data_IF_625026110931
#
_entry.id   IF_625026110931
#
_cell.length_a   1.000
_cell.length_b   1.000
_cell.length_c   1.000
_cell.angle_alpha   90.00
_cell.angle_beta   90.00
_cell.angle_gamma   90.00
#
_symmetry.space_group_name_H-M   'P 1'
#
loop_
_entity.id
_entity.type
_entity.pdbx_description
1 polymer ?
#
# COMPACT_ATOMS: atom_id res chain seq x y z
N UNK A 1 -9.14 18.16 9.29
CA UNK A 1 -10.34 17.15 8.50
C UNK A 1 -9.36 17.74 7.26
N UNK A 2 -9.15 16.43 6.53
CA UNK A 2 -8.45 16.53 4.96
C UNK A 2 -9.23 15.43 3.96
N UNK A 3 -10.36 16.38 3.49
CA UNK A 3 -10.75 15.39 1.98
C UNK A 3 -9.74 15.20 1.12
N UNK A 4 -8.99 13.91 1.17
CA UNK A 4 -8.51 13.31 -0.29
C UNK A 4 -9.56 13.04 -1.27
N UNK A 5 -9.66 14.39 -1.99
CA UNK A 5 -10.27 14.86 -3.30
C UNK A 5 -9.03 13.96 -4.27
N UNK A 6 -9.43 12.80 -4.57
CA UNK A 6 -9.02 12.13 -5.79
C UNK A 6 -9.94 12.04 -6.54
N UNK A 7 -9.82 13.59 -7.30
CA UNK A 7 -10.45 14.30 -8.48
C UNK A 7 -9.91 12.92 -9.69
N UNK A 8 -10.46 12.17 -10.10
CA UNK A 8 -10.81 10.97 -11.41
C UNK A 8 -8.88 10.79 -11.40
N UNK A 9 -9.17 9.43 -10.96
CA UNK A 9 -8.13 8.26 -11.24
C UNK A 9 -8.70 7.16 -13.06
N UNK A 10 -8.03 8.46 -13.70
CA UNK A 10 -8.73 8.07 -15.41
C UNK A 10 -7.63 6.55 -16.03
N UNK A 11 -7.98 5.83 -15.38
CA UNK A 11 -7.82 4.05 -15.90
C UNK A 11 -7.94 4.05 -17.15
N UNK A 12 -6.61 4.12 -18.24
CA UNK A 12 -6.15 4.05 -19.45
C UNK A 12 -6.45 2.19 -19.71
N UNK A 13 -7.60 1.67 -19.20
CA UNK A 13 -7.28 -0.14 -18.95
C UNK A 13 -8.21 -0.45 -20.39
N UNK A 14 -7.63 -1.40 -20.77
CA UNK A 14 -8.04 -2.81 -21.75
C UNK A 14 -8.18 -3.79 -21.19
N UNK A 15 -10.03 -4.07 -20.84
CA UNK A 15 -10.48 -5.34 -20.46
C UNK A 15 -10.36 -6.41 -21.83
N UNK A 16 -9.48 -7.68 -21.49
CA UNK A 16 -9.65 -8.62 -22.48
C UNK A 16 -10.31 -9.26 -21.58
N UNK A 17 -11.61 -9.57 -21.29
CA UNK A 17 -12.38 -10.99 -20.99
C UNK A 17 -12.13 -12.02 -21.67
N UNK A 18 -11.40 -13.34 -21.20
CA UNK A 18 -11.58 -14.35 -21.70
C UNK A 18 -12.43 -15.09 -21.09
N UNK A 19 -14.09 -15.50 -21.40
CA UNK A 19 -14.92 -15.60 -21.29
C UNK A 19 -14.72 -17.50 -21.74
N UNK A 20 -15.02 -18.65 -20.67
CA UNK A 20 -14.81 -20.05 -20.97
C UNK A 20 -15.80 -20.22 -22.13
N UNK A 21 -16.62 -19.43 -22.47
CA UNK A 21 -17.46 -19.75 -23.66
C UNK A 21 -16.88 -19.08 -24.87
N UNK A 22 -16.70 -19.68 -26.41
CA UNK A 22 -16.38 -18.68 -27.71
C UNK A 22 -16.98 -17.22 -27.87
N UNK A 23 -16.41 -16.16 -27.92
CA UNK A 23 -16.93 -15.11 -27.59
C UNK A 23 -17.58 -14.96 -29.15
N UNK A 24 -19.20 -14.70 -29.69
CA UNK A 24 -20.09 -14.91 -30.95
C UNK A 24 -19.54 -13.51 -32.04
N UNK A 25 -18.55 -13.16 -31.40
CA UNK A 25 -18.08 -11.91 -32.48
C UNK A 25 -16.76 -11.47 -31.79
N UNK A 26 -15.96 -10.74 -32.85
CA UNK A 26 -14.50 -10.47 -32.75
C UNK A 26 -14.33 -9.31 -31.75
N UNK A 27 -13.87 -8.72 -30.56
CA UNK A 27 -13.67 -8.54 -29.66
C UNK A 27 -12.51 -7.29 -30.34
N UNK A 28 -12.96 -5.91 -30.59
CA UNK A 28 -12.54 -4.85 -31.12
C UNK A 28 -11.82 -4.23 -29.76
N UNK A 29 -10.91 -3.50 -29.40
CA UNK A 29 -10.21 -2.71 -28.57
C UNK A 29 -11.26 -1.66 -28.19
N UNK A 30 -11.68 -1.61 -27.16
CA UNK A 30 -12.47 -0.67 -26.75
C UNK A 30 -11.88 0.31 -25.69
N UNK A 31 -11.69 1.52 -25.87
CA UNK A 31 -11.20 2.30 -25.09
C UNK A 31 -12.45 2.90 -23.95
N UNK A 32 -13.08 2.11 -23.20
CA UNK A 32 -14.26 2.60 -22.41
C UNK A 32 -13.55 3.06 -21.13
N UNK A 33 -13.40 4.59 -20.82
CA UNK A 33 -12.90 4.91 -19.42
C UNK A 33 -13.64 3.88 -18.33
N UNK A 34 -13.38 3.29 -17.43
CA UNK A 34 -14.00 2.27 -16.06
C UNK A 34 -14.09 3.64 -15.13
N UNK A 35 -15.37 4.03 -14.77
CA UNK A 35 -15.17 4.93 -13.58
C UNK A 35 -15.61 3.62 -12.44
N UNK A 36 -14.86 3.36 -11.79
CA UNK A 36 -15.56 2.24 -10.63
C UNK A 36 -15.95 3.23 -9.48
N UNK A 37 -17.13 3.35 -9.84
CA UNK A 37 -18.00 3.96 -8.69
C UNK A 37 -19.12 2.84 -8.13
N UNK A 38 -19.19 1.75 -8.71
CA UNK A 38 -20.08 0.12 -8.27
C UNK A 38 -19.44 -0.83 -7.27
N UNK A 39 -20.09 -0.56 -5.97
CA UNK A 39 -19.64 -1.42 -5.46
C UNK A 39 -20.30 -2.86 -6.00
N UNK A 40 -18.65 -3.79 -6.12
CA UNK A 40 -18.87 -4.92 -7.01
C UNK A 40 -19.47 -6.04 -5.34
N UNK A 41 -20.92 -6.82 -5.55
CA UNK A 41 -21.24 -7.34 -4.97
C UNK A 41 -20.01 -8.95 -4.74
N UNK A 42 -19.68 -9.79 -3.54
CA UNK A 42 -18.73 -10.59 -3.67
C UNK A 42 -19.90 -11.77 -4.47
N UNK A 43 -21.45 -11.96 -4.73
CA UNK A 43 -22.32 -12.54 -5.04
C UNK A 43 -21.69 -12.63 -6.38
N UNK A 44 -20.95 -11.44 -7.29
CA UNK A 44 -21.26 -12.02 -8.60
C UNK A 44 -19.55 -12.41 -9.01
N UNK A 45 -18.38 -12.38 -8.02
CA UNK A 45 -17.09 -13.16 -8.27
C UNK A 45 -17.48 -14.60 -8.49
N UNK A 46 -18.36 -15.44 -8.18
CA UNK A 46 -18.64 -16.33 -8.28
C UNK A 46 -19.32 -16.60 -9.46
N UNK A 47 -20.52 -15.74 -10.07
CA UNK A 47 -20.96 -15.72 -11.45
C UNK A 47 -20.12 -16.00 -12.75
N UNK A 48 -18.64 -14.83 -12.60
CA UNK A 48 -18.14 -14.37 -13.60
C UNK A 48 -16.47 -14.98 -13.37
N UNK A 49 -16.31 -15.68 -14.68
CA UNK A 49 -14.65 -16.03 -14.96
C UNK A 49 -14.63 -14.74 -15.46
N UNK A 50 -12.98 -14.04 -15.53
CA UNK A 50 -12.54 -12.86 -15.88
C UNK A 50 -11.20 -12.84 -15.73
N UNK A 51 -10.39 -12.95 -17.12
CA UNK A 51 -8.75 -12.20 -16.64
C UNK A 51 -9.24 -10.41 -16.94
N UNK A 52 -8.70 -9.95 -15.96
CA UNK A 52 -8.70 -8.54 -16.57
C UNK A 52 -7.37 -7.49 -16.25
N UNK A 53 -6.76 -7.18 -17.32
CA UNK A 53 -5.52 -6.52 -17.43
C UNK A 53 -5.92 -5.10 -17.55
N UNK A 54 -4.89 -4.33 -16.79
CA UNK A 54 -4.65 -2.97 -16.02
C UNK A 54 -3.75 -2.65 -16.20
N UNK A 55 -3.40 -1.80 -17.37
CA UNK A 55 -2.25 -0.64 -17.24
C UNK A 55 -2.57 0.76 -16.88
N UNK A 56 -1.84 1.44 -16.51
CA UNK A 56 -1.85 2.66 -15.63
C UNK A 56 -0.68 3.23 -16.04
N UNK A 57 -0.73 4.65 -16.71
CA UNK A 57 0.50 5.57 -16.88
C UNK A 57 0.75 5.97 -15.45
N UNK A 58 2.22 6.57 -15.99
CA UNK A 58 3.10 7.16 -14.23
C UNK A 58 1.65 8.32 -13.84
N UNK A 59 1.91 7.81 -12.16
CA UNK A 59 0.84 8.88 -11.72
C UNK A 59 1.81 9.97 -10.61
N UNK A 60 1.10 11.03 -10.49
CA UNK A 60 1.95 11.97 -10.20
C UNK A 60 0.87 12.27 -9.07
N UNK A 61 1.33 12.22 -8.00
CA UNK A 61 0.57 13.27 -7.07
C UNK A 61 1.24 13.88 -5.91
N UNK A 62 1.77 15.28 -6.49
CA UNK A 62 2.31 16.24 -5.29
C UNK A 62 3.54 15.60 -5.14
N UNK A 63 4.56 15.40 -4.09
CA UNK A 63 5.60 14.70 -4.31
C UNK A 63 6.25 13.22 -4.72
N UNK A 64 4.47 12.52 -4.71
CA UNK A 64 4.75 10.76 -4.64
C UNK A 64 4.42 10.67 -6.39
N UNK A 65 5.23 10.26 -7.14
CA UNK A 65 5.13 9.40 -8.09
C UNK A 65 5.39 8.01 -8.16
N UNK A 66 4.46 7.08 -9.03
CA UNK A 66 4.69 6.02 -9.73
C UNK A 66 4.82 5.60 -11.43
N UNK A 67 5.72 4.64 -11.62
CA UNK A 67 6.26 4.34 -12.85
C UNK A 67 4.87 3.81 -13.18
N UNK A 68 5.13 3.27 -14.44
CA UNK A 68 3.85 2.28 -14.95
C UNK A 68 3.53 1.38 -14.39
N UNK A 69 1.76 1.38 -13.76
CA UNK A 69 1.18 0.25 -13.09
C UNK A 69 0.84 -0.79 -13.71
N UNK A 70 0.99 -2.30 -13.91
CA UNK A 70 0.45 -3.20 -14.65
C UNK A 70 0.00 -4.26 -13.71
N UNK A 71 -1.35 -4.56 -13.56
CA UNK A 71 -1.91 -5.72 -12.70
C UNK A 71 -2.55 -6.37 -13.72
N UNK A 72 -2.94 -7.99 -13.48
CA UNK A 72 -3.23 -9.05 -14.27
C UNK A 72 -4.50 -9.37 -13.03
N UNK A 73 -5.82 -8.52 -13.09
CA UNK A 73 -6.80 -9.15 -12.31
C UNK A 73 -7.15 -10.39 -12.38
N UNK A 74 -7.03 -11.99 -12.36
CA UNK A 74 -7.78 -12.45 -12.09
C UNK A 74 -9.01 -13.49 -11.43
N UNK A 75 -9.72 -13.56 -12.08
CA UNK A 75 -11.45 -14.59 -11.66
C UNK A 75 -11.75 -15.58 -11.96
N UNK A 76 -11.57 -16.60 -11.19
CA UNK A 76 -11.76 -17.98 -11.53
C UNK A 76 -13.04 -18.96 -10.27
N UNK A 77 -13.92 -18.64 -10.65
CA UNK A 77 -14.25 -19.95 -9.80
C UNK A 77 -14.64 -19.17 -8.90
N UNK A 78 -15.00 -17.88 -8.58
CA UNK A 78 -15.23 -17.40 -6.95
C UNK A 78 -14.22 -16.94 -6.61
N UNK A 79 -12.98 -16.96 -6.76
CA UNK A 79 -11.34 -16.69 -6.30
C UNK A 79 -10.52 -15.33 -7.43
N UNK A 80 -10.66 -14.38 -6.40
CA UNK A 80 -10.05 -13.31 -7.44
C UNK A 80 -8.84 -13.02 -7.00
N UNK A 81 -7.40 -13.15 -7.71
CA UNK A 81 -6.41 -12.48 -7.65
C UNK A 81 -5.91 -11.53 -8.40
N UNK A 82 -5.06 -10.69 -7.74
CA UNK A 82 -4.68 -9.07 -7.85
C UNK A 82 -2.74 -8.98 -7.73
N UNK A 83 -1.78 -9.61 -8.31
CA UNK A 83 -1.02 -9.16 -8.92
C UNK A 83 -0.83 -8.15 -8.65
N UNK A 84 0.01 -7.25 -8.04
CA UNK A 84 0.23 -5.46 -8.45
C UNK A 84 2.17 -5.16 -8.41
N UNK A 85 2.48 -4.90 -9.22
CA UNK A 85 3.71 -4.58 -9.11
C UNK A 85 4.00 -3.17 -9.81
N UNK A 86 4.35 -2.50 -8.64
CA UNK A 86 5.18 -1.01 -8.91
C UNK A 86 6.47 -0.15 -8.18
N UNK A 87 7.06 0.14 -9.07
CA UNK A 87 7.75 1.10 -8.07
C UNK A 87 7.38 2.57 -7.86
N UNK A 88 7.51 2.73 -6.35
CA UNK A 88 6.61 4.27 -5.63
C UNK A 88 8.15 5.08 -5.21
N UNK A 89 8.30 6.44 -5.97
CA UNK A 89 9.39 6.87 -5.58
C UNK A 89 10.91 6.10 -5.17
N UNK A 90 11.17 5.42 -6.56
CA UNK A 90 11.96 4.53 -6.90
C UNK A 90 11.87 3.63 -6.05
N UNK A 91 11.23 3.03 -5.25
CA UNK A 91 11.15 1.68 -4.16
C UNK A 91 10.07 0.91 -5.04
N UNK A 92 10.60 -0.31 -4.94
CA UNK A 92 9.57 -1.31 -5.75
C UNK A 92 9.05 -2.31 -5.17
N UNK A 93 7.73 -2.27 -5.63
CA UNK A 93 6.60 -2.69 -4.44
C UNK A 93 5.73 -4.01 -5.17
N UNK A 94 6.11 -5.26 -4.70
CA UNK A 94 5.50 -6.22 -5.42
C UNK A 94 4.23 -6.54 -4.42
N UNK A 95 3.10 -6.59 -4.28
CA UNK A 95 1.75 -7.06 -3.29
C UNK A 95 1.28 -8.08 -4.25
N UNK A 96 0.04 -9.12 -3.67
CA UNK A 96 -0.31 -9.54 -4.20
C UNK A 96 -1.50 -9.43 -3.55
N UNK A 97 -2.82 -9.22 -3.88
CA UNK A 97 -4.45 -9.28 -2.97
C UNK A 97 -4.64 -10.51 -3.64
N UNK A 98 -5.64 -11.42 -3.10
CA UNK A 98 -6.41 -12.37 -3.28
C UNK A 98 -8.11 -12.61 -2.07
N UNK A 99 -8.60 -12.59 -2.49
CA UNK A 99 -10.43 -12.81 -2.39
C UNK A 99 -10.64 -14.35 -2.92
N UNK A 100 -10.87 -14.69 -1.62
CA UNK A 100 -11.44 -16.11 -2.09
C UNK A 100 -12.76 -16.17 -1.75
N UNK A 101 -13.93 -16.54 -2.38
CA UNK A 101 -15.13 -15.68 -2.11
C UNK A 101 -16.27 -17.35 -2.55
N UNK A 102 -15.31 -18.03 -2.70
CA UNK A 102 -16.15 -19.70 -2.98
C UNK A 102 -16.77 -20.20 -2.01
N UNK A 103 -16.23 -19.86 -0.55
CA UNK A 103 -16.68 -20.51 0.74
C UNK A 103 -18.25 -19.30 0.93
N UNK A 104 -19.02 -20.25 2.57
CA UNK A 104 -20.23 -18.96 2.58
C UNK A 104 -19.41 -17.78 3.19
N UNK A 105 -17.83 -17.78 3.83
CA UNK A 105 -17.38 -16.81 4.52
C UNK A 105 -16.38 -16.64 3.44
N UNK A 106 -15.90 -15.62 3.12
CA UNK A 106 -15.19 -15.18 2.18
C UNK A 106 -13.93 -14.70 3.29
N UNK A 107 -12.56 -14.89 2.29
CA UNK A 107 -11.26 -14.68 2.44
C UNK A 107 -10.57 -14.13 2.42
N UNK A 108 -9.96 -12.59 2.37
CA UNK A 108 -8.99 -11.98 2.19
C UNK A 108 -7.43 -12.26 2.71
N UNK A 109 -6.64 -12.34 1.53
CA UNK A 109 -5.26 -12.56 1.70
C UNK A 109 -4.71 -11.69 1.02
N UNK A 110 -3.72 -10.28 1.56
CA UNK A 110 -2.71 -9.44 0.98
C UNK A 110 -1.54 -10.32 1.46
N UNK A 111 -0.73 -10.15 0.60
CA UNK A 111 0.92 -10.14 0.69
C UNK A 111 1.55 -9.11 0.00
N UNK A 112 2.70 -8.53 0.88
CA UNK A 112 3.82 -7.95 -0.35
C UNK A 112 4.77 -7.71 0.34
N UNK A 113 5.65 -7.55 -0.84
CA UNK A 113 7.37 -7.09 -0.38
C UNK A 113 7.45 -6.02 -1.16
N UNK A 114 8.22 -5.18 0.08
CA UNK A 114 8.51 -3.80 -0.08
C UNK A 114 10.32 -3.75 -0.69
N UNK A 115 10.57 -3.26 -1.58
CA UNK A 115 12.02 -3.41 -2.10
C UNK A 115 13.07 -2.56 -0.67
N UNK A 116 14.37 -2.22 -0.50
CA UNK A 116 14.82 -1.55 0.18
C UNK A 116 14.48 -0.21 -0.17
N UNK A 117 14.47 1.03 0.71
CA UNK A 117 13.94 2.40 0.52
C UNK A 117 15.35 3.31 0.93
N UNK A 118 15.39 4.15 0.67
CA UNK A 118 15.87 5.65 1.15
C UNK A 118 15.01 6.25 2.59
N UNK A 119 15.27 5.40 3.22
CA UNK A 119 14.64 5.93 4.64
C UNK A 119 14.82 7.76 4.22
N UNK A 120 15.48 8.84 3.99
CA UNK A 120 15.85 9.89 3.84
C UNK A 120 14.38 10.63 3.30
N UNK A 121 14.70 9.71 1.90
CA UNK A 121 13.18 10.62 1.08
C UNK A 121 11.47 10.49 1.86
N UNK A 122 11.17 9.05 2.16
CA UNK A 122 10.24 8.88 3.36
C UNK A 122 10.39 9.43 4.19
N UNK A 123 11.24 9.78 4.65
CA UNK A 123 11.29 10.59 6.12
C UNK A 123 10.81 12.11 5.87
N UNK A 124 11.60 12.71 4.91
CA UNK A 124 11.40 14.17 4.05
C UNK A 124 10.06 13.88 3.48
N UNK A 125 9.33 13.34 3.22
CA UNK A 125 7.96 13.37 2.43
C UNK A 125 7.04 13.29 3.93
N UNK A 126 7.04 12.67 5.11
CA UNK A 126 6.34 12.16 6.01
C UNK A 126 6.52 13.48 7.08
N UNK A 127 7.75 13.39 7.68
CA UNK A 127 8.05 14.50 8.69
C UNK A 127 8.17 16.11 8.03
N UNK A 128 9.20 16.02 7.02
CA UNK A 128 9.55 17.62 6.67
C UNK A 128 10.98 17.69 7.11
N UNK A 129 11.50 16.76 7.39
CA UNK A 129 13.01 16.86 8.37
C UNK A 129 14.10 16.05 7.54
N UNK A 130 14.86 16.75 6.59
CA UNK A 130 15.87 16.31 5.83
C UNK A 130 17.31 15.74 6.97
N UNK A 131 16.88 15.97 8.23
CA UNK A 131 18.00 15.40 9.01
C UNK A 131 18.44 13.42 9.53
N UNK A 132 17.30 12.95 8.86
CA UNK A 132 17.55 11.28 8.73
C UNK A 132 18.52 11.33 7.41
N UNK A 133 19.56 10.27 7.37
CA UNK A 133 19.91 9.49 6.21
C UNK A 133 19.98 7.98 6.62
N UNK A 134 19.52 7.35 5.90
CA UNK A 134 19.74 5.86 5.92
C UNK A 134 19.08 4.96 4.99
N UNK A 135 18.82 3.35 4.78
CA UNK A 135 18.75 3.21 4.24
C UNK A 135 18.04 2.15 4.89
N UNK A 136 16.59 1.60 4.85
CA UNK A 136 15.55 0.44 5.27
C UNK A 136 16.34 -0.37 4.46
N UNK A 137 16.00 -1.81 5.41
CA UNK A 137 15.85 -2.76 4.91
C UNK A 137 14.54 -3.01 3.98
N UNK A 138 14.97 -4.30 3.34
CA UNK A 138 13.18 -4.43 2.73
C UNK A 138 12.50 -4.67 3.72
N UNK A 139 11.07 -4.55 3.67
CA UNK A 139 9.72 -5.24 4.47
C UNK A 139 8.88 -6.46 3.72
N UNK A 140 8.63 -6.95 4.71
CA UNK A 140 7.54 -7.84 4.20
C UNK A 140 6.57 -7.75 4.82
N UNK A 141 5.01 -7.74 4.15
CA UNK A 141 3.58 -7.72 4.84
C UNK A 141 3.06 -8.95 4.52
N UNK A 142 2.19 -9.75 5.69
CA UNK A 142 1.10 -10.70 5.16
C UNK A 142 -0.11 -10.20 6.28
N UNK A 143 -1.40 -10.22 5.39
CA UNK A 143 -2.58 -9.87 6.04
C UNK A 143 -3.67 -10.84 5.69
N UNK A 144 -4.43 -11.69 6.57
CA UNK A 144 -5.76 -12.69 6.56
C UNK A 144 -6.48 -12.17 6.96
N UNK A 145 -7.98 -12.31 6.33
CA UNK A 145 -9.47 -11.38 6.94
C UNK A 145 -10.37 -12.72 6.38
N UNK A 146 -11.13 -13.13 7.26
CA UNK A 146 -12.67 -13.69 6.91
C UNK A 146 -13.58 -12.55 7.44
N UNK A 147 -15.08 -12.91 6.55
CA UNK A 147 -16.00 -12.05 7.27
C UNK A 147 -16.70 -11.96 6.14
N UNK A 148 -17.98 -11.97 6.35
CA UNK A 148 -19.08 -11.98 5.02
C UNK A 148 -19.40 -9.87 5.00
N UNK A 149 -19.32 -9.31 6.20
CA UNK A 149 -19.05 -7.53 6.09
C UNK A 149 -17.79 -7.08 6.53
N UNK A 150 -17.70 -5.79 6.39
CA UNK A 150 -16.67 -4.65 6.80
C UNK A 150 -16.38 -5.08 7.87
N UNK A 151 -16.59 -5.09 9.27
CA UNK A 151 -16.89 -5.24 10.43
C UNK A 151 -16.27 -6.59 10.77
N UNK A 152 -16.61 -7.60 9.93
CA UNK A 152 -15.83 -8.98 10.70
C UNK A 152 -14.80 -9.29 10.09
N UNK A 153 -14.58 -8.66 8.74
CA UNK A 153 -13.41 -8.78 8.38
C UNK A 153 -11.98 -7.74 9.07
N UNK A 154 -12.24 -6.76 9.78
CA UNK A 154 -11.68 -6.10 10.84
C UNK A 154 -11.37 -6.89 11.69
N UNK A 155 -12.35 -7.18 12.64
CA UNK A 155 -12.58 -8.13 13.32
C UNK A 155 -11.50 -9.18 13.46
N UNK A 156 -11.24 -9.88 12.38
CA UNK A 156 -10.75 -10.97 12.34
C UNK A 156 -9.54 -10.84 11.24
N UNK A 157 -9.07 -9.94 11.33
CA UNK A 157 -7.71 -9.19 10.56
C UNK A 157 -6.72 -10.03 11.69
N UNK A 158 -5.51 -10.69 10.96
CA UNK A 158 -4.33 -11.09 11.29
C UNK A 158 -3.54 -10.84 10.16
N UNK A 159 -2.55 -9.75 11.11
CA UNK A 159 -1.38 -9.15 10.25
C UNK A 159 0.24 -9.75 10.93
N UNK A 160 1.21 -10.13 9.52
CA UNK A 160 2.26 -10.28 9.92
C UNK A 160 3.03 -9.40 9.40
N UNK A 161 4.43 -8.81 10.12
CA UNK A 161 4.99 -7.45 9.58
C UNK A 161 6.68 -8.04 9.89
N UNK A 162 6.95 -8.05 8.64
CA UNK A 162 8.38 -8.30 8.85
C UNK A 162 9.29 -7.54 8.14
N UNK A 163 10.58 -6.89 8.78
CA UNK A 163 11.14 -6.16 8.62
C UNK A 163 12.43 -6.54 8.46
N UNK A 164 13.38 -6.39 7.51
CA UNK A 164 15.01 -6.59 7.27
C UNK A 164 15.39 -5.77 8.28
N UNK A 165 16.83 -5.81 8.47
CA UNK A 165 17.70 -5.32 9.27
C UNK A 165 18.18 -4.04 8.45
N UNK A 166 17.57 -3.01 8.94
CA UNK A 166 18.24 -1.34 8.47
C UNK A 166 19.33 -0.98 9.02
N UNK A 167 20.29 -0.52 8.27
CA UNK A 167 21.67 -0.16 8.35
C UNK A 167 21.34 1.62 8.95
N UNK A 168 21.07 2.12 10.22
CA UNK A 168 21.49 3.32 10.11
C UNK A 168 22.60 3.73 10.26
N UNK A 169 23.36 4.88 9.57
CA UNK A 169 24.40 5.82 10.37
C UNK A 169 24.55 6.39 11.25
N UNK A 170 24.98 5.72 12.49
CA UNK A 170 24.70 6.92 13.53
C UNK A 170 25.50 8.30 13.27
N UNK A 171 26.13 8.34 12.40
CA UNK A 171 27.16 9.76 12.40
C UNK A 171 26.94 11.10 13.12
N UNK A 172 25.09 11.55 12.84
CA UNK A 172 24.55 12.49 13.46
C UNK A 172 23.62 12.11 14.79
N UNK A 173 23.57 11.03 15.53
CA UNK A 173 23.26 10.96 16.55
C UNK A 173 24.04 11.70 17.58
N UNK A 174 25.18 11.81 17.25
CA UNK A 174 26.22 11.96 18.78
C UNK A 174 25.98 13.60 18.90
N UNK A 175 24.54 14.80 17.89
CA UNK A 175 24.53 15.99 17.83
C UNK A 175 23.55 16.18 19.13
N UNK A 176 22.05 15.07 18.88
CA UNK A 176 21.22 15.25 19.83
C UNK A 176 21.43 14.81 21.10
N UNK A 177 22.74 14.56 21.81
CA UNK A 177 22.82 14.27 23.19
C UNK A 177 23.46 15.36 24.14
N UNK A 178 23.83 16.49 23.05
CA UNK A 178 24.78 17.06 23.74
C UNK A 178 23.75 18.14 24.46
N UNK A 179 22.49 18.24 24.44
CA UNK A 179 21.48 19.75 24.88
C UNK A 179 21.44 19.64 26.24
N UNK A 180 21.95 18.49 27.40
CA UNK A 180 21.32 18.44 28.85
C UNK A 180 22.36 18.75 29.75
N UNK A 181 23.69 19.20 29.30
CA UNK A 181 24.43 19.40 30.18
C UNK A 181 24.92 20.93 29.84
N UNK A 182 24.49 21.91 29.76
CA UNK A 182 24.01 23.34 30.91
C UNK A 182 23.87 23.07 32.06
N UNK A 183 24.85 22.95 33.31
CA UNK A 183 25.15 22.63 34.51
C UNK A 183 24.41 24.44 34.98
N UNK A 184 22.85 24.14 35.27
CA UNK A 184 22.08 24.92 35.92
C UNK A 184 22.66 25.04 37.51
N UNK A 185 23.47 26.18 37.91
CA UNK A 185 23.93 26.21 39.41
C UNK A 185 22.78 25.97 40.23
N UNK A 186 23.27 24.89 41.08
CA UNK A 186 22.19 24.54 42.18
C UNK A 186 21.58 26.16 43.30
N UNK A 187 20.68 25.99 42.96
CA UNK A 187 19.80 26.85 44.03
C UNK A 187 20.20 27.04 45.27
N UNK A 188 20.66 28.50 45.34
CA UNK A 188 21.46 28.83 46.95
C UNK A 188 20.29 28.97 47.58
N UNK A 189 19.95 28.46 48.86
CA UNK A 189 19.26 28.33 50.19
C UNK A 189 19.85 29.48 50.68
N UNK A 190 18.32 30.76 50.98
CA UNK A 190 18.99 31.50 51.38
C UNK A 190 17.90 31.20 53.00
N UNK A 191 18.89 31.07 54.15
CA UNK A 191 18.47 30.39 55.15
C UNK A 191 17.57 31.97 55.66
N UNK A 192 16.39 32.20 56.31
CA UNK A 192 15.72 33.53 56.68
C UNK A 192 15.95 33.10 58.40
N UNK A 193 16.97 33.84 59.12
CA UNK A 193 16.70 34.05 60.47
C UNK A 193 16.39 34.91 60.93
N UNK A 194 15.69 34.58 62.14
CA UNK A 194 14.95 34.62 63.55
C UNK A 194 13.89 36.59 62.79
#
# INVERSE_FOLDING_TARGET
MGSLLVEQLSIDGCVQSRMNHPPLFPLRPCLVPIVFNTEISLDMLRLLDADIRITAKPIHIGTVSSDDISALISLVDGALIVPVAATIMDVPVDTQVSIDGSDVIPTINVRGVVGQADVSSLLTAFAGEDRFTGETGGFSFAAESSGSTVPDLLRNLQADISIDPTIVSSEQLGELLFIDSLAGDPPSCHTVGD
#
